data_IF_807702878934
#
_entry.id   IF_807702878934
#
_cell.length_a   1.000
_cell.length_b   1.000
_cell.length_c   1.000
_cell.angle_alpha   90.00
_cell.angle_beta   90.00
_cell.angle_gamma   90.00
#
_symmetry.space_group_name_H-M   'P 1'
#
loop_
_entity.id
_entity.type
_entity.pdbx_description
1 polymer ?
#
# COMPACT_ATOMS: atom_id res chain seq x y z
N UNK A 1 16.63 -11.64 8.03
CA UNK A 1 15.58 -11.63 7.46
C UNK A 1 14.81 -11.75 6.21
N UNK A 2 14.01 -11.97 5.81
CA UNK A 2 13.39 -12.00 4.61
C UNK A 2 12.97 -10.79 4.75
N UNK A 3 12.68 -10.12 3.20
CA UNK A 3 12.43 -8.32 2.72
C UNK A 3 10.80 -8.98 3.80
N UNK A 4 10.33 -9.79 2.73
CA UNK A 4 8.68 -9.78 2.95
C UNK A 4 8.01 -10.46 4.27
N UNK A 5 8.92 -10.69 5.24
CA UNK A 5 8.40 -11.30 6.32
C UNK A 5 8.81 -10.18 7.41
N UNK A 6 9.91 -9.87 7.51
CA UNK A 6 10.02 -8.37 8.05
C UNK A 6 9.17 -7.34 8.07
N UNK A 7 8.28 -6.86 7.31
CA UNK A 7 6.81 -5.99 6.78
C UNK A 7 6.05 -7.08 7.65
N UNK A 8 5.94 -8.32 7.44
CA UNK A 8 4.51 -8.86 8.08
C UNK A 8 4.73 -8.80 9.68
N UNK A 9 6.00 -9.18 10.25
CA UNK A 9 5.98 -9.18 11.45
C UNK A 9 6.32 -7.84 12.01
N UNK A 10 6.20 -6.56 11.79
CA UNK A 10 6.68 -5.57 12.24
C UNK A 10 5.59 -4.67 12.25
N UNK A 11 4.77 -4.63 10.88
CA UNK A 11 3.58 -3.77 10.56
C UNK A 11 2.70 -4.23 9.67
N UNK A 12 1.71 -5.43 10.03
CA UNK A 12 1.01 -6.47 9.73
C UNK A 12 -0.19 -5.92 9.22
N UNK A 13 -1.09 -4.83 10.40
CA UNK A 13 -1.97 -4.02 10.05
C UNK A 13 -1.45 -2.86 8.59
N UNK A 14 -0.08 -3.10 8.05
CA UNK A 14 -0.22 -2.27 6.94
C UNK A 14 -0.19 -2.86 5.64
N UNK A 15 -0.01 -4.33 5.82
CA UNK A 15 -0.37 -5.13 4.56
C UNK A 15 -1.39 -6.05 4.18
N UNK A 16 -2.38 -5.45 3.24
CA UNK A 16 -3.39 -5.95 2.65
C UNK A 16 -3.12 -6.99 1.29
N UNK A 17 -3.86 -7.85 1.31
CA UNK A 17 -4.86 -8.32 -0.08
C UNK A 17 -6.08 -7.63 -0.31
N UNK A 18 -6.14 -8.06 -1.80
CA UNK A 18 -7.67 -7.75 -2.50
C UNK A 18 -7.92 -9.06 -3.00
N UNK A 19 -9.00 -9.74 -2.55
CA UNK A 19 -9.63 -10.87 -3.26
C UNK A 19 -10.65 -10.63 -3.48
N UNK A 20 -10.88 -11.31 -5.29
CA UNK A 20 -12.13 -11.81 -5.77
C UNK A 20 -12.87 -12.60 -5.32
N UNK A 21 -14.30 -12.56 -5.72
CA UNK A 21 -14.96 -13.58 -5.17
C UNK A 21 -14.33 -15.27 -5.61
N UNK A 22 -14.39 -15.45 -6.50
CA UNK A 22 -13.45 -16.30 -6.81
C UNK A 22 -12.35 -17.34 -5.97
N UNK A 23 -11.68 -15.99 -5.33
CA UNK A 23 -10.20 -16.55 -4.21
C UNK A 23 -9.31 -16.42 -4.81
N UNK A 24 -9.26 -15.79 -5.98
CA UNK A 24 -7.78 -15.10 -6.94
C UNK A 24 -7.60 -13.63 -6.26
N UNK A 25 -6.31 -13.97 -5.49
CA UNK A 25 -5.67 -12.27 -5.35
C UNK A 25 -5.94 -10.87 -6.80
N UNK A 26 -6.51 -10.09 -6.20
CA UNK A 26 -6.87 -9.13 -7.21
C UNK A 26 -5.27 -8.02 -7.06
N UNK A 27 -4.98 -8.35 -5.96
CA UNK A 27 -3.94 -7.09 -5.88
C UNK A 27 -3.12 -7.31 -4.45
N UNK A 28 -2.22 -6.52 -4.10
CA UNK A 28 -1.83 -6.39 -2.20
C UNK A 28 -1.48 -5.13 -2.55
N UNK A 29 -1.09 -4.79 -1.55
CA UNK A 29 -0.51 -3.45 -0.57
C UNK A 29 0.39 -4.07 -0.05
N UNK A 30 1.40 -3.45 0.19
CA UNK A 30 2.66 -3.39 1.35
C UNK A 30 3.11 -2.20 1.98
N UNK A 31 3.03 -1.69 3.32
CA UNK A 31 3.16 -0.46 3.41
C UNK A 31 4.25 -0.86 4.96
N UNK A 32 4.79 0.52 5.46
CA UNK A 32 5.18 0.33 7.05
C UNK A 32 5.24 1.49 7.47
N UNK A 33 5.64 2.24 8.81
CA UNK A 33 5.34 3.34 8.89
C UNK A 33 6.80 3.91 9.68
N UNK A 34 7.27 5.30 9.36
CA UNK A 34 8.57 5.64 9.39
C UNK A 34 8.55 7.34 9.89
N UNK A 35 9.69 7.72 9.80
CA UNK A 35 10.29 9.38 10.13
C UNK A 35 10.48 9.07 11.36
N UNK A 36 10.02 10.74 11.73
CA UNK A 36 10.09 11.44 13.14
C UNK A 36 9.44 12.49 13.23
N UNK A 37 9.04 12.94 14.66
CA UNK A 37 8.35 14.16 14.94
C UNK A 37 7.29 14.53 13.37
N UNK A 38 7.35 15.95 13.01
CA UNK A 38 6.40 15.75 11.43
C UNK A 38 6.17 14.94 11.24
N UNK A 39 7.49 14.76 10.63
CA UNK A 39 7.99 13.49 9.16
C UNK A 39 7.15 12.57 9.47
N UNK A 40 6.31 11.85 10.90
CA UNK A 40 5.40 10.53 10.92
C UNK A 40 4.68 10.41 9.78
N UNK A 41 5.12 9.40 9.25
CA UNK A 41 4.10 9.12 7.60
C UNK A 41 4.39 7.38 7.45
N UNK A 42 3.06 7.06 6.92
CA UNK A 42 3.06 5.93 6.14
C UNK A 42 3.80 5.76 5.00
N UNK A 43 4.52 4.51 4.29
CA UNK A 43 4.97 4.77 3.03
C UNK A 43 4.72 3.33 2.75
N UNK A 44 4.31 3.36 1.24
CA UNK A 44 4.05 2.43 0.26
C UNK A 44 5.10 1.60 -0.20
N UNK A 45 5.68 0.57 0.12
CA UNK A 45 6.56 -0.21 -0.14
C UNK A 45 6.25 -0.67 -1.60
N UNK A 46 5.01 -1.37 -1.69
CA UNK A 46 4.86 -1.71 -2.48
C UNK A 46 3.31 -2.19 -2.68
N UNK A 47 2.41 -1.65 -4.56
CA UNK A 47 1.56 -2.12 -4.44
C UNK A 47 1.32 -2.39 -6.02
N UNK A 48 0.54 -3.52 -6.03
CA UNK A 48 0.39 -4.40 -7.47
C UNK A 48 -1.51 -4.29 -7.39
N UNK A 49 -1.63 -4.61 -8.69
CA UNK A 49 -2.84 -5.23 -8.97
C UNK A 49 -2.79 -5.84 -10.52
N UNK A 50 -3.26 -7.30 -10.51
CA UNK A 50 -3.56 -8.46 -11.74
C UNK A 50 -3.47 -7.66 -12.82
N UNK A 51 -3.08 -8.23 -14.07
CA UNK A 51 -3.92 -7.30 -15.52
C UNK A 51 -5.12 -7.05 -15.25
N UNK A 52 -5.81 -8.48 -15.01
CA UNK A 52 -7.39 -8.54 -14.95
C UNK A 52 -8.40 -7.76 -14.07
N UNK A 53 -7.38 -7.61 -13.00
CA UNK A 53 -8.34 -6.47 -12.40
C UNK A 53 -8.02 -4.78 -12.28
N UNK A 54 -7.35 -4.60 -13.12
CA UNK A 54 -7.11 -3.18 -13.34
C UNK A 54 -7.92 -2.28 -13.80
N UNK A 55 -8.09 -0.94 -13.23
CA UNK A 55 -8.94 0.34 -13.85
C UNK A 55 -10.78 -0.45 -13.13
N UNK A 56 -10.36 -1.22 -12.41
CA UNK A 56 -11.81 -2.05 -11.70
C UNK A 56 -11.53 -0.73 -9.85
N UNK A 57 -11.00 0.07 -9.53
CA UNK A 57 -10.95 0.64 -8.44
C UNK A 57 -10.21 -0.12 -7.61
N UNK A 58 -9.53 -1.08 -7.44
CA UNK A 58 -8.85 -2.45 -6.33
C UNK A 58 -7.68 -1.61 -6.20
N UNK A 59 -6.79 -0.70 -6.31
CA UNK A 59 -6.03 0.08 -6.32
C UNK A 59 -6.12 1.41 -5.07
N UNK A 60 -7.27 1.69 -5.80
CA UNK A 60 -8.11 2.96 -5.07
C UNK A 60 -8.07 2.44 -3.38
N UNK A 61 -8.45 1.12 -3.40
CA UNK A 61 -9.06 0.54 -2.69
C UNK A 61 -7.83 0.42 -1.38
N UNK A 62 -6.74 -0.50 -2.06
CA UNK A 62 -5.64 -0.53 -0.66
C UNK A 62 -5.08 0.84 -0.66
N UNK A 63 -5.34 1.61 -1.48
CA UNK A 63 -4.45 2.90 -1.10
C UNK A 63 -4.84 3.72 -0.13
N UNK A 64 -6.36 3.74 -0.22
CA UNK A 64 -7.39 4.04 1.05
C UNK A 64 -7.22 3.32 2.45
N UNK A 65 -6.91 1.85 1.97
CA UNK A 65 -7.08 1.04 3.22
C UNK A 65 -5.50 1.61 3.94
N UNK A 66 -4.64 1.55 3.27
CA UNK A 66 -3.06 1.78 4.01
C UNK A 66 -3.32 3.43 4.51
N UNK A 67 -3.71 4.59 4.12
CA UNK A 67 -4.20 5.69 4.58
C UNK A 67 -4.87 5.67 5.73
N UNK A 68 -5.35 5.46 5.92
CA UNK A 68 -6.90 4.57 7.65
C UNK A 68 -6.45 3.86 8.13
N UNK A 69 -5.07 3.09 7.96
CA UNK A 69 -4.57 2.55 8.91
C UNK A 69 -3.07 3.65 9.21
N UNK A 70 -2.30 3.93 8.58
CA UNK A 70 -1.76 5.01 8.93
C UNK A 70 -2.15 5.86 9.66
N UNK A 71 -3.38 7.12 9.45
CA UNK A 71 -4.19 7.95 10.37
C UNK A 71 -4.48 6.84 11.60
N UNK A 72 -5.33 5.92 11.65
CA UNK A 72 -6.23 5.82 12.86
C UNK A 72 -5.42 4.66 13.73
N UNK A 73 -4.59 4.25 13.67
CA UNK A 73 -3.66 3.02 13.99
C UNK A 73 -2.29 3.96 14.28
N UNK A 74 -2.12 4.37 13.46
CA UNK A 74 0.10 4.79 13.58
C UNK A 74 -0.23 6.74 14.04
N UNK A 75 -1.31 7.58 14.03
CA UNK A 75 -1.43 8.78 14.21
C UNK A 75 -0.11 9.55 13.05
N UNK A 76 -0.56 9.06 11.96
CA UNK A 76 0.79 9.54 10.41
C UNK A 76 0.37 10.73 9.88
N UNK A 77 0.36 11.81 9.73
CA UNK A 77 0.57 12.58 8.71
C UNK A 77 0.09 13.15 7.27
N UNK A 78 0.67 12.12 7.22
CA UNK A 78 0.75 12.03 5.03
C UNK A 78 1.14 10.45 5.10
N UNK A 79 1.13 10.06 3.75
CA UNK A 79 1.47 8.47 3.41
C UNK A 79 2.66 9.13 1.81
N UNK A 80 3.52 8.94 2.26
CA UNK A 80 4.33 8.57 0.80
C UNK A 80 4.68 7.26 0.13
N UNK A 81 5.12 7.41 -1.34
CA UNK A 81 5.73 6.73 -2.39
C UNK A 81 6.57 6.82 -3.27
N UNK A 82 7.34 6.15 -3.82
CA UNK A 82 8.17 6.41 -4.63
C UNK A 82 7.61 5.67 -6.25
N UNK A 83 7.10 6.75 -7.23
CA UNK A 83 7.22 6.14 -8.50
C UNK A 83 7.88 6.41 -9.40
N UNK A 84 8.41 5.18 -10.58
CA UNK A 84 9.09 5.23 -11.68
C UNK A 84 8.80 6.82 -12.96
N UNK A 85 9.16 7.73 -12.97
CA UNK A 85 9.27 8.52 -13.75
C UNK A 85 8.46 8.28 -15.26
N UNK A 86 8.82 6.92 -15.63
CA UNK A 86 8.30 6.31 -16.92
C UNK A 86 7.21 5.31 -16.84
N UNK A 87 6.53 5.17 -15.56
CA UNK A 87 5.50 4.36 -15.42
C UNK A 87 4.30 5.63 -15.06
N UNK A 88 3.89 5.69 -16.56
CA UNK A 88 3.01 6.97 -17.35
C UNK A 88 1.33 6.57 -16.64
N UNK A 89 1.05 5.44 -16.12
CA UNK A 89 0.03 4.91 -15.59
C UNK A 89 -0.37 4.82 -13.94
N UNK A 90 1.07 4.63 -13.31
CA UNK A 90 0.67 5.25 -11.83
C UNK A 90 0.84 6.63 -11.41
N UNK A 91 1.41 7.35 -12.72
CA UNK A 91 1.66 8.59 -12.53
C UNK A 91 0.17 9.49 -12.61
N UNK A 92 -0.63 8.70 -13.45
CA UNK A 92 -1.87 9.24 -13.44
C UNK A 92 -2.80 8.54 -12.36
N UNK A 93 -2.38 8.07 -11.87
CA UNK A 93 -3.09 7.07 -10.54
C UNK A 93 -3.01 8.37 -9.81
N UNK A 94 -1.93 8.23 -8.78
CA UNK A 94 -1.23 8.80 -7.67
C UNK A 94 -1.72 10.41 -8.19
#
# INVERSE_FOLDING_TARGET
MNFYFNYLTRWPECCAVAEAIDGSIAGYIIGKVEGNGQEWHGHVSAISVAPEFRRTGVANRLMEYLEEVSEKVHDCYFVDLFVRPTNTDALKFY
#
